data_IF_493811188973
#
_entry.id   IF_493811188973
#
_cell.length_a   1.000
_cell.length_b   1.000
_cell.length_c   1.000
_cell.angle_alpha   90.00
_cell.angle_beta   90.00
_cell.angle_gamma   90.00
#
_symmetry.space_group_name_H-M   'P 1'
#
loop_
_entity.id
_entity.type
_entity.pdbx_description
1 polymer ?
#
# COMPACT_ATOMS: atom_id res chain seq x y z
N UNK A 1 -22.80 3.35 -51.40
CA UNK A 1 -22.83 3.67 -49.84
C UNK A 1 -23.01 1.68 -49.50
N UNK A 2 -23.10 1.46 -48.61
CA UNK A 2 -22.47 -0.28 -47.84
C UNK A 2 -24.22 0.34 -46.60
N UNK A 3 -24.89 -0.83 -46.49
CA UNK A 3 -25.76 -1.00 -46.08
C UNK A 3 -25.71 -1.47 -44.30
N UNK A 4 -26.38 -0.49 -43.41
CA UNK A 4 -26.45 -0.36 -42.24
C UNK A 4 -26.56 -2.01 -41.42
N UNK A 5 -25.54 -2.53 -40.97
CA UNK A 5 -25.18 -3.62 -40.15
C UNK A 5 -25.76 -3.77 -38.99
N UNK A 6 -26.23 -4.23 -38.19
CA UNK A 6 -26.68 -4.12 -36.79
C UNK A 6 -25.78 -4.08 -35.40
N UNK A 7 -25.48 -3.40 -35.13
CA UNK A 7 -24.47 -3.49 -33.82
C UNK A 7 -25.19 -3.82 -32.66
N UNK A 8 -25.44 -5.03 -32.30
CA UNK A 8 -25.77 -5.62 -30.83
C UNK A 8 -24.93 -4.91 -29.96
N UNK A 9 -25.07 -4.35 -28.91
CA UNK A 9 -24.12 -4.62 -27.72
C UNK A 9 -23.67 -5.89 -26.79
N UNK A 10 -22.48 -5.94 -26.86
CA UNK A 10 -21.80 -7.28 -25.89
C UNK A 10 -22.26 -7.22 -24.31
N UNK A 11 -22.51 -8.26 -24.11
CA UNK A 11 -22.90 -8.96 -22.96
C UNK A 11 -22.17 -8.68 -21.68
N UNK A 12 -22.05 -8.00 -20.68
CA UNK A 12 -21.39 -7.73 -19.30
C UNK A 12 -21.52 -8.95 -18.64
N UNK A 13 -20.05 -9.51 -18.54
CA UNK A 13 -19.89 -10.98 -17.61
C UNK A 13 -19.84 -10.40 -15.94
N UNK A 14 -20.80 -10.68 -15.13
CA UNK A 14 -20.89 -10.81 -13.94
C UNK A 14 -20.01 -11.23 -12.67
N UNK A 15 -18.98 -11.00 -12.10
CA UNK A 15 -18.32 -11.83 -11.33
C UNK A 15 -19.18 -12.52 -10.58
N UNK A 16 -18.59 -13.61 -10.79
CA UNK A 16 -19.10 -15.03 -9.50
C UNK A 16 -18.31 -14.76 -8.09
N UNK A 17 -18.92 -14.13 -7.10
CA UNK A 17 -18.47 -14.51 -5.61
C UNK A 17 -18.64 -16.04 -5.45
N UNK A 18 -17.69 -16.61 -5.19
CA UNK A 18 -17.47 -17.90 -4.21
C UNK A 18 -17.58 -17.59 -2.87
N UNK A 19 -17.84 -18.52 -1.81
CA UNK A 19 -17.62 -18.78 -0.37
C UNK A 19 -17.33 -17.58 0.40
N UNK A 20 -17.87 -17.21 1.93
CA UNK A 20 -17.77 -19.04 2.34
C UNK A 20 -17.90 -18.09 3.87
N UNK A 21 -19.12 -18.07 5.23
CA UNK A 21 -19.27 -18.66 6.15
C UNK A 21 -20.31 -17.82 7.22
N UNK A 22 -21.38 -18.82 7.55
CA UNK A 22 -22.39 -19.07 8.17
C UNK A 22 -22.00 -18.78 9.27
N UNK A 23 -23.18 -18.04 10.17
CA UNK A 23 -23.25 -17.83 11.82
C UNK A 23 -24.34 -19.10 12.10
N UNK A 24 -24.31 -20.06 12.54
CA UNK A 24 -25.30 -20.76 13.30
C UNK A 24 -26.38 -20.68 14.35
N UNK A 25 -27.45 -20.82 14.35
CA UNK A 25 -28.31 -20.20 15.21
C UNK A 25 -28.18 -21.47 16.51
N UNK A 26 -28.72 -20.46 17.58
CA UNK A 26 -30.06 -21.54 18.76
C UNK A 26 -31.09 -21.25 19.12
N UNK A 27 -32.31 -20.69 19.14
CA UNK A 27 -33.20 -21.13 20.07
C UNK A 27 -34.60 -20.68 19.04
N UNK A 28 -35.29 -22.23 18.65
CA UNK A 28 -36.12 -22.58 19.39
C UNK A 28 -37.15 -23.67 17.89
N UNK A 29 -36.38 -24.86 18.64
CA UNK A 29 -37.13 -26.29 17.81
C UNK A 29 -38.77 -25.64 19.00
N UNK A 30 -39.55 -25.74 18.71
CA UNK A 30 -41.35 -26.35 19.16
C UNK A 30 -42.05 -26.90 17.78
N UNK A 31 -41.81 -28.38 17.64
CA UNK A 31 -42.66 -29.21 16.77
C UNK A 31 -44.00 -29.30 17.31
N UNK A 32 -45.16 -28.56 17.59
CA UNK A 32 -46.15 -29.70 18.03
C UNK A 32 -47.36 -28.95 16.94
N UNK A 33 -47.59 -29.90 16.03
CA UNK A 33 -48.76 -30.19 14.77
C UNK A 33 -49.65 -30.69 15.61
N UNK A 34 -50.99 -29.72 15.49
CA UNK A 34 -52.26 -30.36 15.65
C UNK A 34 -53.20 -29.55 16.35
N UNK A 35 -53.67 -28.92 15.05
CA UNK A 35 -55.33 -28.25 14.88
C UNK A 35 -56.24 -29.24 15.25
N UNK A 36 -57.66 -29.19 15.57
CA UNK A 36 -58.84 -29.63 15.35
C UNK A 36 -59.50 -27.87 15.10
N UNK A 37 -60.13 -28.48 14.09
CA UNK A 37 -61.67 -27.58 13.65
C UNK A 37 -62.36 -25.64 13.47
N UNK A 38 -62.17 -25.87 12.35
CA UNK A 38 -63.37 -24.42 12.16
C UNK A 38 -63.04 -23.22 12.64
N UNK A 39 -62.82 -22.40 11.58
CA UNK A 39 -63.15 -20.94 11.13
C UNK A 39 -61.50 -20.68 10.59
N UNK A 40 -61.57 -19.98 9.36
CA UNK A 40 -60.92 -19.21 8.61
C UNK A 40 -60.64 -18.12 8.78
N UNK A 41 -59.40 -17.40 9.96
CA UNK A 41 -59.56 -15.87 9.42
C UNK A 41 -58.79 -15.49 8.70
N UNK A 42 -59.50 -14.55 7.99
CA UNK A 42 -59.06 -13.84 6.70
C UNK A 42 -57.40 -13.86 7.52
N UNK A 43 -56.35 -14.23 6.40
CA UNK A 43 -55.01 -13.69 6.78
C UNK A 43 -55.01 -12.72 6.42
N UNK A 44 -54.53 -11.59 7.27
CA UNK A 44 -54.23 -10.26 7.13
C UNK A 44 -53.35 -10.59 6.78
N UNK A 45 -52.20 -11.06 5.63
CA UNK A 45 -51.38 -10.93 4.46
C UNK A 45 -50.35 -10.17 5.75
N UNK A 46 -49.22 -10.44 6.61
CA UNK A 46 -48.21 -10.13 6.27
C UNK A 46 -47.58 -10.09 5.05
N UNK A 47 -47.85 -9.23 4.63
CA UNK A 47 -46.67 -8.42 3.54
C UNK A 47 -44.96 -8.60 4.17
N UNK A 48 -44.49 -9.51 4.02
CA UNK A 48 -42.76 -9.68 4.47
C UNK A 48 -42.70 -8.49 3.61
N UNK A 49 -42.13 -7.32 3.47
CA UNK A 49 -41.53 -6.77 2.53
C UNK A 49 -40.61 -6.89 2.15
N UNK A 50 -40.64 -7.02 0.71
CA UNK A 50 -39.32 -7.69 -0.08
C UNK A 50 -37.95 -7.44 0.39
N UNK A 51 -37.05 -8.18 0.49
CA UNK A 51 -35.76 -8.12 1.22
C UNK A 51 -35.21 -6.24 0.88
N UNK A 52 -35.69 -6.18 -0.19
CA UNK A 52 -34.97 -5.08 -1.06
C UNK A 52 -35.61 -3.22 -0.37
N UNK A 53 -36.75 -3.63 0.05
CA UNK A 53 -37.12 -2.50 1.41
C UNK A 53 -36.64 -2.86 2.25
N UNK A 54 -36.10 -3.89 2.76
CA UNK A 54 -35.02 -3.98 4.42
C UNK A 54 -34.02 -3.55 3.89
N UNK A 55 -33.41 -3.64 2.44
CA UNK A 55 -31.92 -2.94 2.24
C UNK A 55 -31.80 -1.71 2.07
N UNK A 56 -33.47 -1.35 1.47
CA UNK A 56 -33.42 0.23 1.53
C UNK A 56 -33.85 1.27 3.09
N UNK A 57 -33.74 0.26 4.29
CA UNK A 57 -34.21 1.03 5.32
C UNK A 57 -32.42 1.14 6.22
N UNK A 58 -31.55 -0.03 5.76
CA UNK A 58 -30.22 -0.46 6.45
C UNK A 58 -29.32 0.88 5.46
N UNK A 59 -29.46 1.76 4.26
CA UNK A 59 -29.27 1.96 2.96
C UNK A 59 -28.28 2.83 4.04
N UNK A 60 -28.89 4.10 4.66
CA UNK A 60 -28.40 5.20 5.16
C UNK A 60 -27.01 5.01 6.52
N UNK A 61 -27.52 4.37 6.95
CA UNK A 61 -26.39 3.70 7.59
C UNK A 61 -24.95 2.97 7.26
N UNK A 62 -25.27 2.44 6.44
CA UNK A 62 -23.81 1.73 5.64
C UNK A 62 -23.29 2.99 4.73
N UNK A 63 -24.16 3.38 4.13
CA UNK A 63 -23.88 4.77 3.07
C UNK A 63 -23.45 5.81 4.12
N UNK A 64 -23.87 5.96 5.32
CA UNK A 64 -23.06 6.88 6.11
C UNK A 64 -21.76 6.18 6.70
N UNK A 65 -21.55 5.31 7.14
CA UNK A 65 -20.38 4.97 7.19
C UNK A 65 -19.51 4.83 6.31
N UNK A 66 -19.76 4.34 5.12
CA UNK A 66 -18.57 4.57 3.67
C UNK A 66 -18.34 5.88 3.56
N UNK A 67 -19.12 6.84 3.64
CA UNK A 67 -19.03 8.06 3.57
C UNK A 67 -17.86 8.39 4.94
N UNK A 68 -18.12 7.87 5.77
CA UNK A 68 -16.88 8.89 7.08
C UNK A 68 -15.40 8.06 6.00
N UNK A 69 -15.84 6.88 6.20
CA UNK A 69 -14.68 5.54 5.82
C UNK A 69 -13.87 6.55 4.51
N UNK A 70 -14.18 6.84 3.90
CA UNK A 70 -13.98 7.73 2.25
C UNK A 70 -13.48 8.89 3.04
N UNK A 71 -14.55 10.18 3.76
CA UNK A 71 -13.49 10.89 4.73
C UNK A 71 -12.39 11.09 5.40
N UNK A 72 -12.08 9.89 6.26
CA UNK A 72 -11.04 9.29 6.83
C UNK A 72 -9.61 9.25 5.81
N UNK A 73 -10.23 8.24 4.82
CA UNK A 73 -9.36 8.78 3.58
C UNK A 73 -8.59 9.29 2.97
N UNK A 74 -9.84 10.49 2.91
CA UNK A 74 -8.98 11.73 2.15
C UNK A 74 -8.69 12.67 2.89
N UNK A 75 -8.70 12.72 4.68
CA UNK A 75 -8.28 13.44 5.73
C UNK A 75 -6.43 12.94 5.75
N UNK A 76 -6.18 11.42 5.98
CA UNK A 76 -5.09 11.10 5.79
C UNK A 76 -4.41 11.41 4.20
N UNK A 77 -4.72 11.36 3.44
CA UNK A 77 -4.22 11.73 2.33
C UNK A 77 -3.89 13.04 1.99
N UNK A 78 -4.74 14.16 2.64
CA UNK A 78 -3.91 15.94 2.89
C UNK A 78 -3.54 15.68 3.55
N UNK A 79 -3.29 14.85 5.08
CA UNK A 79 -2.41 15.40 6.37
C UNK A 79 -0.71 14.68 5.66
N UNK A 80 -0.92 13.58 4.48
CA UNK A 80 0.83 13.50 4.12
C UNK A 80 0.87 14.72 3.26
N UNK A 81 -0.10 14.98 1.96
CA UNK A 81 0.46 16.18 1.80
C UNK A 81 0.79 17.33 2.02
N UNK A 82 0.46 17.72 3.31
CA UNK A 82 0.89 18.86 3.89
C UNK A 82 2.14 18.36 4.55
N UNK A 83 2.48 17.32 5.37
CA UNK A 83 3.71 17.22 5.62
C UNK A 83 4.67 16.74 4.50
N UNK A 84 4.25 16.40 3.72
CA UNK A 84 5.15 16.32 2.05
C UNK A 84 5.89 17.90 1.70
N UNK A 85 4.72 18.81 1.71
CA UNK A 85 4.98 20.21 1.19
C UNK A 85 5.83 20.84 2.18
N UNK A 86 5.94 20.32 3.44
CA UNK A 86 6.53 21.28 4.46
C UNK A 86 8.50 20.64 4.47
N UNK A 87 8.65 19.63 3.30
CA UNK A 87 10.08 19.04 3.81
C UNK A 87 10.69 19.32 2.57
N UNK A 88 9.66 20.03 1.07
CA UNK A 88 10.29 20.03 0.03
C UNK A 88 10.82 21.36 0.32
N UNK A 89 11.75 21.86 -0.29
CA UNK A 89 12.51 23.43 -0.27
C UNK A 89 12.07 23.65 -1.69
N UNK A 90 11.83 25.36 -1.41
CA UNK A 90 11.42 25.92 -3.11
C UNK A 90 10.14 25.74 -3.92
N UNK A 91 9.36 25.40 -2.72
CA UNK A 91 7.97 24.96 -3.65
C UNK A 91 7.04 26.47 -3.68
N UNK A 92 7.05 26.36 -4.74
CA UNK A 92 6.23 27.61 -4.79
C UNK A 92 4.71 27.88 -5.44
N UNK A 93 3.96 26.48 -5.36
CA UNK A 93 3.05 26.17 -5.33
C UNK A 93 2.60 24.67 -4.32
N UNK A 94 1.72 24.68 -3.62
CA UNK A 94 0.92 23.79 -2.73
C UNK A 94 -0.13 23.12 -3.77
N UNK A 95 -0.11 23.41 -5.22
CA UNK A 95 -1.60 22.07 -5.42
C UNK A 95 -0.66 20.76 -5.57
N UNK A 96 -1.82 19.80 -6.38
CA UNK A 96 -1.23 18.29 -5.46
C UNK A 96 0.19 18.32 -6.39
N UNK A 97 -0.52 18.29 -8.03
CA UNK A 97 0.97 18.29 -9.08
C UNK A 97 1.80 18.42 -8.56
N UNK A 98 1.91 19.79 -8.43
CA UNK A 98 3.59 20.69 -8.35
C UNK A 98 3.96 20.19 -7.30
N UNK A 99 3.42 19.64 -5.96
CA UNK A 99 4.27 18.90 -5.01
C UNK A 99 4.84 17.83 -5.22
N UNK A 100 3.92 17.26 -5.98
CA UNK A 100 4.78 15.51 -6.80
C UNK A 100 6.09 15.83 -7.36
N UNK A 101 5.92 16.96 -8.39
CA UNK A 101 6.68 16.88 -9.45
C UNK A 101 7.65 17.54 -8.67
N UNK A 102 7.64 18.64 -7.94
CA UNK A 102 8.69 19.16 -6.65
C UNK A 102 9.24 18.29 -5.88
N UNK A 103 8.45 17.45 -5.16
CA UNK A 103 9.09 16.47 -4.48
C UNK A 103 9.92 15.52 -5.32
N UNK A 104 9.71 14.73 -6.54
CA UNK A 104 10.43 13.33 -7.31
C UNK A 104 11.74 14.67 -7.78
N UNK A 105 12.16 15.88 -8.15
CA UNK A 105 13.07 16.51 -8.72
C UNK A 105 14.01 16.55 -7.60
N UNK A 106 13.44 16.99 -6.19
CA UNK A 106 14.02 17.45 -4.86
C UNK A 106 14.97 15.83 -4.57
N UNK A 107 14.31 14.52 -4.69
CA UNK A 107 14.70 13.60 -4.50
C UNK A 107 16.23 13.27 -5.22
N UNK A 108 16.30 12.92 -6.62
CA UNK A 108 16.74 13.39 -7.44
C UNK A 108 17.90 14.14 -7.80
N UNK A 109 18.11 15.01 -7.26
CA UNK A 109 19.02 16.00 -6.72
C UNK A 109 19.60 15.67 -5.59
N UNK A 110 18.92 14.86 -4.78
CA UNK A 110 19.40 14.77 -3.04
C UNK A 110 20.21 13.36 -3.63
N UNK A 111 20.08 12.60 -4.82
CA UNK A 111 20.97 11.51 -5.01
C UNK A 111 22.18 11.58 -5.31
N UNK A 112 22.17 12.65 -6.65
CA UNK A 112 22.99 12.64 -6.89
C UNK A 112 23.98 13.81 -6.25
N UNK A 113 23.43 14.46 -5.28
CA UNK A 113 24.45 14.72 -4.10
C UNK A 113 25.22 13.86 -2.84
N UNK A 114 24.23 13.12 -2.63
CA UNK A 114 24.84 11.43 -1.84
C UNK A 114 25.89 11.20 -3.20
N UNK A 115 25.86 10.77 -4.56
CA UNK A 115 26.62 9.89 -4.77
C UNK A 115 27.76 11.38 -5.46
N UNK A 116 27.93 11.90 -5.19
CA UNK A 116 28.76 13.22 -5.62
C UNK A 116 29.74 13.30 -4.36
N UNK A 117 29.40 13.45 -3.21
CA UNK A 117 29.58 13.12 -2.01
C UNK A 117 30.42 11.52 -1.60
N UNK A 118 30.07 10.86 -1.84
CA UNK A 118 30.63 9.19 -1.99
C UNK A 118 31.61 8.76 -2.52
N UNK A 119 31.11 9.22 -4.16
CA UNK A 119 32.46 9.69 -4.82
C UNK A 119 33.87 10.67 -4.64
N UNK A 120 33.68 11.37 -3.97
CA UNK A 120 34.69 12.57 -3.47
C UNK A 120 35.65 11.74 -2.21
N UNK A 121 34.47 11.33 -1.44
CA UNK A 121 34.89 10.52 0.18
C UNK A 121 35.55 8.92 -0.60
N UNK A 122 35.19 8.11 -1.65
CA UNK A 122 35.66 6.91 -1.99
C UNK A 122 37.05 7.12 -2.49
N UNK A 123 37.35 8.49 -2.91
CA UNK A 123 39.14 8.67 -3.56
C UNK A 123 39.73 9.00 -2.29
N UNK A 124 39.11 9.87 -1.53
CA UNK A 124 40.30 10.36 0.05
C UNK A 124 39.96 8.67 0.60
N UNK A 125 39.44 8.20 0.99
CA UNK A 125 38.89 6.56 1.60
C UNK A 125 40.62 5.54 0.97
N UNK A 126 40.24 4.98 -0.11
CA UNK A 126 41.28 4.32 -0.80
C UNK A 126 42.78 4.89 -0.88
N UNK A 127 42.73 6.69 -0.96
CA UNK A 127 43.78 7.08 -0.28
C UNK A 127 44.90 6.78 0.81
N UNK A 128 44.07 6.72 1.76
CA UNK A 128 44.70 6.77 3.16
C UNK A 128 44.57 5.93 3.25
N UNK A 129 43.68 4.47 2.89
CA UNK A 129 43.92 2.96 3.22
C UNK A 129 44.90 2.44 2.37
N UNK A 130 45.47 2.76 1.03
CA UNK A 130 46.90 2.53 0.19
C UNK A 130 47.99 2.95 0.77
N UNK A 131 47.91 4.27 1.58
CA UNK A 131 48.96 4.93 2.35
C UNK A 131 48.93 4.09 3.34
N UNK A 132 48.48 3.35 4.23
CA UNK A 132 48.21 2.92 5.46
C UNK A 132 48.85 1.00 4.72
N UNK A 133 47.87 0.30 3.50
CA UNK A 133 48.73 -0.82 3.50
C UNK A 133 50.13 -0.35 2.56
N UNK A 134 50.62 0.27 1.65
CA UNK A 134 51.65 0.49 1.20
C UNK A 134 52.60 0.74 2.78
N UNK A 135 52.16 1.25 3.61
CA UNK A 135 53.63 1.63 4.54
C UNK A 135 53.60 0.55 5.51
N UNK A 136 52.45 -0.57 5.62
CA UNK A 136 52.13 -1.78 6.73
C UNK A 136 53.39 -2.91 5.59
N UNK A 137 53.10 -2.86 4.02
CA UNK A 137 53.77 -3.64 3.40
C UNK A 137 55.29 -3.25 3.33
N UNK A 138 55.98 -2.48 2.89
CA UNK A 138 57.31 -1.31 3.43
C UNK A 138 57.71 -1.61 4.58
N UNK A 139 56.91 -1.93 6.07
CA UNK A 139 57.43 -2.33 6.99
C UNK A 139 57.63 -3.87 7.28
N UNK A 140 56.94 -4.65 6.36
CA UNK A 140 57.05 -6.21 6.88
C UNK A 140 57.79 -6.31 5.64
N UNK A 141 58.04 -5.62 4.51
CA UNK A 141 59.12 -6.32 3.85
C UNK A 141 60.38 -5.83 4.42
N UNK A 142 60.77 -5.03 4.98
CA UNK A 142 61.79 -4.58 5.56
C UNK A 142 62.20 -5.31 7.33
N UNK A 143 61.65 -5.50 7.49
CA UNK A 143 61.27 -7.13 8.93
C UNK A 143 61.77 -8.56 8.09
N UNK A 144 60.99 -8.28 7.21
CA UNK A 144 61.64 -9.97 6.93
C UNK A 144 63.04 -9.61 5.86
N UNK A 145 63.50 -8.83 5.55
CA UNK A 145 64.82 -8.36 4.88
C UNK A 145 66.28 -8.48 5.78
N UNK A 146 65.32 -7.35 6.99
CA UNK A 146 66.01 -7.55 8.16
C UNK A 146 66.28 -8.76 8.98
N UNK A 147 65.53 -9.33 9.19
CA UNK A 147 65.23 -11.09 9.31
C UNK A 147 66.45 -12.17 9.04
N UNK A 148 65.87 -12.07 7.44
CA UNK A 148 66.93 -12.99 6.78
C UNK A 148 68.22 -13.32 6.93
N UNK A 149 68.27 -11.45 6.84
CA UNK A 149 70.03 -11.33 6.90
C UNK A 149 70.72 -11.58 8.44
N UNK A 150 70.05 -11.59 9.09
CA UNK A 150 70.66 -11.85 10.92
C UNK A 150 70.62 -13.08 11.20
N UNK A 151 70.38 -14.11 10.63
CA UNK A 151 70.24 -15.20 10.51
C UNK A 151 72.24 -15.89 10.04
N UNK A 152 72.91 -15.67 10.94
CA UNK A 152 74.29 -16.25 10.41
C UNK A 152 74.06 -17.96 10.05
N UNK A 153 74.70 -18.49 8.75
CA UNK A 153 74.73 -19.53 8.40
C UNK A 153 75.04 -20.84 9.57
N UNK A 154 74.60 -21.47 9.79
CA UNK A 154 74.37 -22.87 10.69
C UNK A 154 74.22 -24.12 9.48
#
# INVERSE_FOLDING_TARGET
>A
MPPASDLRPAPTHRPSCSSDTQPVDPLLSDAFQRHPAGGVPLLRQRVIPPVSSFMRRLNPILAQDHVLVERKRREKLNRNFISLSSLIPKLKKMDKASVLEDASIYIKEHQDWVKELEGLSGTKRKNVQDCVLHACKVICVTYVDNFFSMIPML
#
